data_IF_441130178869
#
_entry.id   IF_441130178869
#
_cell.length_a   1.000
_cell.length_b   1.000
_cell.length_c   1.000
_cell.angle_alpha   90.00
_cell.angle_beta   90.00
_cell.angle_gamma   90.00
#
_symmetry.space_group_name_H-M   'P 1'
#
loop_
_entity.id
_entity.type
_entity.pdbx_description
1 polymer ?
#
# COMPACT_ATOMS: atom_id res chain seq x y z
N UNK A 1 21.99 4.40 3.21
CA UNK A 1 21.02 3.38 2.74
C UNK A 1 21.17 2.17 3.72
N UNK A 2 22.04 1.53 3.92
CA UNK A 2 22.61 0.34 4.33
C UNK A 2 21.89 -0.32 5.39
N UNK A 3 21.62 0.04 6.69
CA UNK A 3 20.91 0.08 7.32
C UNK A 3 19.18 -0.38 7.54
N UNK A 4 18.81 -0.21 6.01
CA UNK A 4 17.58 -0.54 5.75
C UNK A 4 17.41 -1.46 4.82
N UNK A 5 18.67 -1.46 3.85
CA UNK A 5 19.16 -2.89 3.04
C UNK A 5 18.71 -3.94 3.90
N UNK A 6 19.87 -4.25 5.09
CA UNK A 6 19.66 -5.27 5.89
C UNK A 6 18.35 -5.73 6.96
N UNK A 7 16.95 -4.94 7.41
CA UNK A 7 16.34 -4.82 7.78
C UNK A 7 15.82 -6.09 8.03
N UNK A 8 15.46 -7.11 6.42
CA UNK A 8 15.14 -8.14 6.60
C UNK A 8 15.87 -9.02 7.04
N UNK A 9 16.78 -9.34 7.62
CA UNK A 9 17.57 -10.26 7.80
C UNK A 9 17.58 -10.50 9.18
N UNK A 10 16.71 -9.10 10.09
CA UNK A 10 16.56 -9.02 11.67
C UNK A 10 15.33 -9.49 12.06
N UNK A 11 15.30 -10.97 12.18
CA UNK A 11 14.18 -11.76 12.58
C UNK A 11 13.55 -11.11 13.86
N UNK A 12 13.72 -10.60 14.44
CA UNK A 12 12.81 -9.58 15.34
C UNK A 12 12.37 -8.25 14.90
N UNK A 13 12.36 -7.72 13.55
CA UNK A 13 11.84 -6.70 12.92
C UNK A 13 10.68 -6.66 12.24
N UNK A 14 9.70 -7.04 12.47
CA UNK A 14 8.26 -6.79 11.00
C UNK A 14 8.54 -5.51 9.80
N UNK A 15 8.73 -6.16 8.95
CA UNK A 15 8.94 -5.42 7.44
C UNK A 15 7.84 -5.38 6.70
N UNK A 16 6.81 -4.51 6.49
CA UNK A 16 5.80 -5.02 5.18
C UNK A 16 5.78 -3.52 4.40
N UNK A 17 4.96 -3.96 3.05
CA UNK A 17 4.98 -2.68 1.93
C UNK A 17 5.27 -3.30 0.79
N UNK A 18 5.54 -2.66 0.37
CA UNK A 18 5.83 -3.03 -1.57
C UNK A 18 7.29 -2.21 -2.02
N UNK A 19 7.93 -3.25 -2.93
CA UNK A 19 8.96 -2.58 -3.60
C UNK A 19 8.83 -2.54 -5.10
N UNK A 20 9.93 -1.67 -5.94
CA UNK A 20 10.01 -2.00 -7.53
C UNK A 20 10.39 -2.63 -8.31
N UNK A 21 11.47 -3.60 -7.51
CA UNK A 21 12.07 -4.46 -8.37
C UNK A 21 12.58 -5.78 -7.51
N UNK A 22 12.69 -6.99 -8.21
CA UNK A 22 13.42 -7.89 -7.59
C UNK A 22 14.75 -8.07 -7.50
N UNK A 23 15.57 -8.23 -6.15
CA UNK A 23 16.95 -7.51 -6.42
C UNK A 23 17.06 -6.08 -5.87
N UNK A 24 16.12 -5.49 -5.66
CA UNK A 24 16.35 -4.11 -5.74
C UNK A 24 17.15 -4.15 -3.90
N UNK A 25 17.50 -3.02 -3.72
CA UNK A 25 18.57 -2.78 -2.33
C UNK A 25 17.72 -3.08 -0.31
N UNK A 26 16.57 -3.08 -1.65
CA UNK A 26 15.24 -3.02 0.02
C UNK A 26 14.32 -4.14 -0.34
N UNK A 27 14.23 -5.69 0.22
CA UNK A 27 13.65 -6.43 0.14
C UNK A 27 12.33 -6.53 1.23
N UNK A 28 11.15 -6.89 0.42
CA UNK A 28 10.03 -6.65 2.09
C UNK A 28 8.92 -8.01 1.52
N UNK A 29 8.84 -8.29 2.52
CA UNK A 29 7.69 -9.84 2.93
C UNK A 29 6.27 -9.64 4.12
N UNK A 30 5.63 -10.40 3.42
CA UNK A 30 4.11 -10.50 4.09
C UNK A 30 4.77 -11.17 5.57
N UNK A 31 3.81 -10.88 6.33
CA UNK A 31 3.99 -10.94 7.82
C UNK A 31 4.17 -13.04 8.40
N UNK A 32 4.85 -13.35 8.50
CA UNK A 32 4.85 -14.90 8.45
C UNK A 32 6.19 -15.27 7.35
N UNK A 33 6.15 -14.88 6.47
CA UNK A 33 6.91 -15.30 4.80
C UNK A 33 8.50 -15.12 5.16
N UNK A 34 9.13 -16.28 4.27
CA UNK A 34 10.51 -15.16 3.89
C UNK A 34 10.99 -15.09 2.56
N UNK A 35 9.47 -15.38 1.61
CA UNK A 35 9.59 -14.51 0.01
C UNK A 35 8.19 -13.85 -0.01
N UNK A 36 8.83 -12.84 -0.39
CA UNK A 36 7.56 -11.51 -0.97
C UNK A 36 7.20 -12.08 -1.72
N UNK A 37 5.63 -11.84 -2.17
CA UNK A 37 4.70 -11.07 -3.39
C UNK A 37 5.79 -9.47 -3.84
N UNK A 38 6.61 -9.69 -4.73
CA UNK A 38 6.85 -8.33 -5.16
C UNK A 38 5.70 -7.65 -6.21
N UNK A 39 5.83 -6.11 -6.09
CA UNK A 39 4.59 -5.92 -6.35
C UNK A 39 4.98 -5.17 -7.93
N UNK A 40 5.22 -5.62 -9.51
CA UNK A 40 5.53 -4.39 -10.34
C UNK A 40 4.68 -3.83 -10.81
N UNK A 41 5.07 -2.57 -11.10
CA UNK A 41 3.92 -1.66 -11.87
C UNK A 41 2.82 -2.17 -12.34
N UNK A 42 3.88 -3.04 -13.55
CA UNK A 42 3.10 -3.92 -14.61
C UNK A 42 1.50 -4.56 -14.60
N UNK A 43 0.77 -3.51 -14.58
CA UNK A 43 -1.17 -3.57 -14.84
C UNK A 43 -1.90 -4.77 -14.22
N UNK A 44 -2.52 -4.00 -14.24
CA UNK A 44 -3.99 -5.15 -14.23
C UNK A 44 -4.72 -4.96 -15.60
N UNK A 45 -3.81 -4.27 -16.39
CA UNK A 45 -3.77 -4.87 -18.01
C UNK A 45 -4.23 -6.42 -18.02
N UNK A 46 -5.37 -6.78 -18.99
CA UNK A 46 -5.77 -7.84 -19.09
C UNK A 46 -6.91 -8.15 -17.89
N UNK A 47 -6.88 -7.78 -16.81
CA UNK A 47 -7.70 -8.26 -15.53
C UNK A 47 -8.02 -6.69 -14.87
N UNK A 48 -8.82 -5.95 -15.96
CA UNK A 48 -9.07 -4.76 -14.82
C UNK A 48 -10.76 -4.87 -14.58
N UNK A 49 -11.45 -4.94 -12.64
CA UNK A 49 -12.39 -5.38 -12.14
C UNK A 49 -13.36 -4.41 -12.40
N UNK A 50 -14.96 -5.08 -13.32
CA UNK A 50 -15.73 -3.97 -13.56
C UNK A 50 -16.00 -3.33 -11.73
N UNK A 51 -16.27 -2.21 -12.06
CA UNK A 51 -16.65 -0.84 -13.09
C UNK A 51 -15.59 -0.55 -13.94
N UNK A 52 -14.42 -1.22 -13.89
CA UNK A 52 -13.77 -0.42 -14.62
C UNK A 52 -13.14 -0.94 -15.77
N UNK A 53 -13.10 -0.08 -16.86
CA UNK A 53 -12.87 -0.43 -17.85
C UNK A 53 -11.70 -0.64 -18.86
N UNK A 54 -10.59 0.33 -18.10
CA UNK A 54 -9.19 0.48 -18.65
C UNK A 54 -8.30 1.05 -17.60
N UNK A 55 -7.09 0.92 -17.23
CA UNK A 55 -6.07 1.17 -16.27
C UNK A 55 -5.22 2.50 -17.28
N UNK A 56 -4.54 3.16 -16.77
CA UNK A 56 -3.36 4.22 -17.04
C UNK A 56 -2.44 3.88 -16.60
N UNK A 57 -1.23 3.55 -17.98
CA UNK A 57 -0.03 2.86 -17.99
C UNK A 57 0.78 4.53 -17.72
N UNK A 58 1.35 4.81 -16.57
CA UNK A 58 1.60 6.49 -16.43
C UNK A 58 3.19 6.15 -16.54
N UNK A 59 3.63 5.26 -17.27
CA UNK A 59 4.66 5.25 -17.18
C UNK A 59 6.21 3.68 -17.26
N UNK A 60 7.36 3.88 -16.39
CA UNK A 60 7.72 3.10 -16.19
C UNK A 60 8.17 3.02 -14.81
N UNK A 61 7.56 1.73 -14.00
CA UNK A 61 8.18 1.61 -12.56
C UNK A 61 6.96 2.29 -11.53
N UNK A 62 6.82 1.88 -10.56
CA UNK A 62 5.46 2.51 -9.58
C UNK A 62 5.39 3.88 -9.61
N UNK A 63 4.58 4.89 -9.96
CA UNK A 63 3.92 5.92 -9.74
C UNK A 63 3.37 5.70 -8.33
N UNK A 64 4.36 5.78 -7.27
CA UNK A 64 4.02 6.75 -5.75
C UNK A 64 4.72 8.05 -6.22
N UNK A 65 3.83 8.96 -6.20
CA UNK A 65 4.96 10.60 -6.16
C UNK A 65 4.99 11.17 -4.98
N UNK A 66 4.16 10.00 -3.84
CA UNK A 66 4.14 10.68 -2.29
C UNK A 66 5.75 10.44 -2.16
N UNK A 67 6.02 11.12 -0.70
CA UNK A 67 7.26 10.96 -0.39
C UNK A 67 7.60 11.68 1.05
N UNK A 68 7.15 10.89 1.84
CA UNK A 68 7.63 11.17 3.74
C UNK A 68 7.85 10.26 4.36
N UNK A 69 8.35 10.22 5.28
CA UNK A 69 8.61 9.03 6.54
C UNK A 69 7.96 9.53 7.43
N UNK A 70 6.86 8.39 8.07
CA UNK A 70 6.40 8.83 9.74
C UNK A 70 7.36 7.76 10.85
N UNK A 71 7.39 8.41 11.53
CA UNK A 71 7.90 7.87 13.13
C UNK A 71 7.01 7.87 13.48
N UNK A 72 6.59 6.74 14.78
CA UNK A 72 5.74 6.45 15.99
C UNK A 72 4.76 7.21 16.02
N UNK A 73 3.46 6.79 14.60
CA UNK A 73 2.52 7.80 14.27
C UNK A 73 1.30 7.75 15.07
N UNK A 74 1.37 6.96 16.60
CA UNK A 74 0.90 7.14 17.65
C UNK A 74 0.78 7.20 18.69
N UNK A 75 2.19 7.96 19.19
CA UNK A 75 2.64 8.46 20.34
C UNK A 75 2.33 9.84 19.75
N UNK A 76 2.54 10.23 21.19
CA UNK A 76 2.05 12.12 21.68
C UNK A 76 3.15 13.02 20.74
N UNK A 77 4.48 12.56 20.82
CA UNK A 77 5.70 13.19 19.83
C UNK A 77 5.87 12.44 18.45
N UNK A 78 4.92 11.94 17.71
CA UNK A 78 5.46 11.15 16.63
C UNK A 78 6.47 12.32 15.44
N UNK A 79 7.14 11.66 14.62
CA UNK A 79 7.46 12.56 13.61
C UNK A 79 7.40 12.54 12.01
N UNK A 80 6.65 13.35 11.40
CA UNK A 80 6.57 13.18 10.15
C UNK A 80 7.55 14.50 9.25
N UNK A 81 8.28 13.30 8.32
CA UNK A 81 9.33 14.18 7.30
C UNK A 81 7.75 14.19 6.00
N UNK A 82 8.14 15.15 4.86
CA UNK A 82 7.25 15.50 3.77
C UNK A 82 7.88 16.75 2.86
N UNK A 83 7.71 16.43 1.75
CA UNK A 83 8.10 17.91 0.94
C UNK A 83 8.57 16.83 -0.75
N UNK A 84 8.89 18.04 -1.43
CA UNK A 84 9.39 17.60 -2.64
C UNK A 84 10.61 16.64 -2.92
N UNK A 85 11.53 16.74 -1.97
CA UNK A 85 12.88 16.40 -1.51
C UNK A 85 12.36 14.47 -1.84
N UNK A 86 12.79 13.84 -2.72
CA UNK A 86 12.76 12.61 -2.98
C UNK A 86 13.94 11.74 -2.38
N UNK A 87 14.29 12.15 -0.95
CA UNK A 87 15.54 11.83 -0.03
C UNK A 87 16.56 10.88 -0.47
N UNK A 88 17.17 11.61 -1.60
CA UNK A 88 18.22 11.34 -2.54
C UNK A 88 19.47 12.21 -2.97
N UNK A 89 20.55 11.83 -3.00
CA UNK A 89 21.33 12.82 -3.02
C UNK A 89 21.47 14.05 -4.29
N UNK A 90 21.22 13.58 -5.11
CA UNK A 90 21.09 14.31 -6.28
C UNK A 90 20.11 15.59 -6.08
N UNK A 91 18.73 15.25 -5.31
CA UNK A 91 17.70 16.59 -5.34
C UNK A 91 18.53 17.38 -4.18
N UNK A 92 18.86 17.11 -2.77
CA UNK A 92 19.07 17.53 -1.58
C UNK A 92 20.33 18.71 -2.39
N UNK A 93 21.39 18.10 -3.12
CA UNK A 93 22.41 18.99 -3.32
C UNK A 93 22.16 19.95 -4.76
N UNK A 94 21.04 19.29 -5.44
CA UNK A 94 21.35 20.27 -6.84
C UNK A 94 19.61 20.71 -7.39
N UNK A 95 18.48 19.90 -6.38
CA UNK A 95 17.51 20.41 -6.84
C UNK A 95 16.32 21.97 -6.67
N UNK A 96 17.21 21.98 -5.37
CA UNK A 96 16.81 23.05 -4.15
C UNK A 96 15.51 22.30 -3.64
N UNK A 97 15.75 21.11 -3.29
CA UNK A 97 14.26 20.06 -2.99
C UNK A 97 14.14 20.50 -1.00
N UNK A 98 12.87 20.56 -1.06
CA UNK A 98 12.47 20.80 0.01
C UNK A 98 12.16 19.85 1.39
N UNK A 99 12.16 19.57 2.66
CA UNK A 99 12.02 18.52 3.78
C UNK A 99 11.43 19.58 4.66
N UNK A 100 9.86 19.08 5.22
CA UNK A 100 9.45 19.83 6.22
C UNK A 100 9.04 18.45 7.10
N UNK A 101 9.84 19.15 8.62
CA UNK A 101 9.07 18.42 9.56
C UNK A 101 8.20 18.88 10.25
N UNK A 102 6.92 17.61 10.75
CA UNK A 102 5.94 18.00 11.79
C UNK A 102 5.86 16.95 13.04
N UNK A 103 5.28 17.23 13.95
CA UNK A 103 5.09 16.67 15.33
C UNK A 103 3.80 16.65 15.67
N UNK A 104 2.75 16.97 14.73
CA UNK A 104 1.45 17.16 14.97
C UNK A 104 0.88 15.97 14.93
N UNK A 105 -0.18 15.22 16.14
CA UNK A 105 -0.04 13.78 15.75
C UNK A 105 -1.49 13.56 14.94
N UNK A 106 -2.21 14.54 14.85
CA UNK A 106 -3.20 14.43 13.95
C UNK A 106 -2.73 14.40 12.17
N UNK A 107 -1.81 14.91 12.16
CA UNK A 107 -1.05 15.19 10.75
C UNK A 107 0.22 13.29 10.39
N UNK A 108 0.55 13.23 11.64
CA UNK A 108 1.34 12.64 11.35
C UNK A 108 0.26 10.90 11.02
N UNK A 109 -0.61 11.05 11.96
CA UNK A 109 -1.62 9.82 11.48
C UNK A 109 -2.63 9.86 10.23
N UNK A 110 -2.56 11.41 9.70
CA UNK A 110 -3.04 11.15 8.30
C UNK A 110 -2.18 10.82 6.96
N UNK A 111 -0.95 10.50 7.42
CA UNK A 111 -0.05 10.37 6.43
C UNK A 111 0.02 8.82 7.18
N UNK A 112 0.03 8.02 8.33
CA UNK A 112 0.22 6.86 8.45
C UNK A 112 -1.08 5.99 7.83
N UNK A 113 -2.77 6.88 7.69
CA UNK A 113 -3.59 5.41 7.57
C UNK A 113 -3.17 5.82 5.71
N UNK A 114 -2.31 7.07 5.05
CA UNK A 114 -1.97 7.06 3.76
C UNK A 114 -1.13 5.87 3.16
N UNK A 115 0.17 5.67 3.69
CA UNK A 115 1.11 4.58 3.82
C UNK A 115 0.46 3.30 3.92
N UNK A 116 -0.79 3.21 4.73
CA UNK A 116 -1.28 1.48 4.72
C UNK A 116 -2.08 1.87 3.71
N UNK A 117 -3.28 2.77 3.44
CA UNK A 117 -4.00 2.54 2.05
C UNK A 117 -2.99 2.17 0.85
N UNK A 118 -2.02 3.16 0.67
CA UNK A 118 -1.14 2.62 -0.33
C UNK A 118 -0.74 1.11 -0.46
N UNK A 119 -0.08 0.64 0.52
CA UNK A 119 0.39 -0.67 0.88
C UNK A 119 -0.82 -1.85 0.34
N UNK A 120 -1.74 -1.80 0.92
CA UNK A 120 -3.15 -2.32 0.67
C UNK A 120 -3.79 -2.09 -0.74
N UNK A 121 -3.60 -0.99 -1.18
CA UNK A 121 -4.07 -1.19 -2.53
C UNK A 121 -2.79 -1.91 -3.38
N UNK A 122 -1.59 -1.72 -3.17
CA UNK A 122 -0.90 -3.04 -4.09
C UNK A 122 -0.70 -4.35 -3.48
N UNK A 123 -0.92 -4.39 -2.69
CA UNK A 123 -1.32 -6.06 -2.33
C UNK A 123 -2.35 -6.38 -3.02
N UNK A 124 -3.78 -5.36 -2.58
CA UNK A 124 -4.91 -6.17 -3.46
C UNK A 124 -4.53 -6.52 -4.89
N UNK A 125 -3.71 -5.53 -5.72
CA UNK A 125 -3.53 -5.26 -6.81
C UNK A 125 -2.19 -6.65 -7.60
N UNK A 126 -1.46 -7.42 -6.24
CA UNK A 126 -0.60 -8.29 -6.67
C UNK A 126 -1.06 -9.33 -6.09
N UNK A 127 -2.50 -9.80 -5.81
CA UNK A 127 -3.23 -11.02 -5.21
C UNK A 127 -4.25 -11.11 -6.77
N UNK A 128 -4.82 -9.93 -7.04
CA UNK A 128 -5.44 -9.69 -7.99
C UNK A 128 -4.97 -10.26 -9.32
N UNK A 129 -3.66 -9.91 -9.53
CA UNK A 129 -2.71 -10.25 -10.95
C UNK A 129 -2.90 -12.08 -10.48
N UNK A 130 -2.86 -12.63 -9.71
CA UNK A 130 -2.56 -14.19 -9.48
C UNK A 130 -4.03 -15.33 -9.49
N UNK A 131 -4.97 -14.18 -9.61
CA UNK A 131 -6.53 -14.61 -9.59
C UNK A 131 -6.59 -15.30 -11.06
N UNK A 132 -7.89 -15.72 -10.59
CA UNK A 132 -8.89 -16.01 -11.98
C UNK A 132 -10.55 -15.37 -12.18
N UNK A 133 -10.98 -16.02 -13.21
CA UNK A 133 -12.41 -15.68 -13.16
C UNK A 133 -13.24 -17.13 -12.57
N UNK A 134 -12.26 -18.25 -11.91
CA UNK A 134 -13.04 -19.25 -11.32
C UNK A 134 -12.20 -19.19 -9.97
N UNK A 135 -11.47 -18.04 -9.45
CA UNK A 135 -11.05 -17.94 -8.27
C UNK A 135 -10.53 -16.72 -8.32
N UNK A 136 -12.02 -15.68 -8.21
CA UNK A 136 -11.81 -14.34 -8.03
C UNK A 136 -10.92 -13.63 -6.24
N UNK A 137 -11.14 -12.75 -6.10
CA UNK A 137 -10.05 -11.80 -5.26
C UNK A 137 -11.72 -11.55 -4.42
N UNK A 138 -11.67 -12.17 -3.24
CA UNK A 138 -13.13 -11.71 -2.35
C UNK A 138 -12.78 -11.39 -1.12
N UNK A 139 -13.54 -10.42 -0.25
CA UNK A 139 -13.34 -10.44 1.04
C UNK A 139 -13.50 -11.42 1.59
N UNK A 140 -13.20 -11.79 2.91
CA UNK A 140 -13.39 -12.93 4.22
C UNK A 140 -14.51 -13.03 4.28
N UNK A 141 -15.37 -13.72 4.38
CA UNK A 141 -16.74 -13.69 5.00
C UNK A 141 -17.17 -14.31 6.02
N UNK A 142 -16.66 -13.14 7.18
CA UNK A 142 -16.78 -14.07 8.16
C UNK A 142 -18.45 -13.36 8.84
N UNK A 143 -18.29 -13.71 10.39
CA UNK A 143 -19.34 -13.00 10.49
C UNK A 143 -20.31 -11.56 10.65
N UNK A 144 -18.89 -10.48 10.37
CA UNK A 144 -19.41 -8.98 9.77
C UNK A 144 -20.09 -9.23 8.35
N UNK A 145 -20.04 -10.17 7.66
CA UNK A 145 -21.00 -9.82 6.26
C UNK A 145 -22.32 -10.78 6.35
N UNK A 146 -22.30 -11.26 6.99
CA UNK A 146 -23.76 -12.44 7.57
C UNK A 146 -24.82 -11.61 7.26
N UNK A 147 -24.64 -10.25 7.98
CA UNK A 147 -26.22 -9.77 7.91
C UNK A 147 -26.51 -8.99 6.52
N UNK A 148 -25.30 -9.04 5.73
CA UNK A 148 -25.52 -8.50 4.47
C UNK A 148 -25.92 -9.50 3.15
N UNK A 149 -26.03 -10.85 3.71
CA UNK A 149 -26.28 -11.94 2.74
C UNK A 149 -27.62 -12.47 3.57
N UNK A 150 -28.24 -12.58 4.83
CA UNK A 150 -29.49 -12.88 5.26
C UNK A 150 -30.90 -12.13 4.32
N UNK A 151 -31.28 -12.53 3.83
CA UNK A 151 -32.92 -12.12 2.62
C UNK A 151 -33.66 -11.73 3.92
N UNK A 152 -33.09 -11.38 5.40
CA UNK A 152 -34.44 -11.27 6.39
C UNK A 152 -34.38 -10.07 6.95
N UNK A 153 -32.91 -9.85 6.88
CA UNK A 153 -32.02 -8.29 7.18
C UNK A 153 -31.71 -7.16 6.30
N UNK A 154 -32.22 -5.98 6.76
CA UNK A 154 -32.04 -4.83 5.73
C UNK A 154 -30.65 -4.40 5.30
N UNK A 155 -30.25 -5.24 6.22
CA UNK A 155 -28.38 -4.57 5.50
C UNK A 155 -28.57 -5.67 4.05
N UNK A 156 -28.98 -6.68 4.11
CA UNK A 156 -29.39 -7.35 2.46
C UNK A 156 -29.86 -6.51 1.35
N UNK A 157 -30.95 -5.99 1.71
CA UNK A 157 -31.61 -4.82 0.85
C UNK A 157 -30.68 -3.62 0.21
N UNK A 158 -30.05 -3.52 1.68
CA UNK A 158 -28.88 -2.74 1.32
C UNK A 158 -27.74 -3.19 0.49
N UNK A 159 -27.63 -3.41 0.31
CA UNK A 159 -26.84 -4.18 -0.42
C UNK A 159 -26.85 -4.33 -1.59
N UNK A 160 -27.99 -4.82 -2.09
CA UNK A 160 -28.76 -4.91 -3.73
C UNK A 160 -29.18 -3.86 -3.63
N UNK A 161 -29.49 -2.47 -3.31
CA UNK A 161 -29.75 -1.84 -3.77
C UNK A 161 -28.85 -0.88 -3.91
N UNK A 162 -27.25 -1.23 -3.58
CA UNK A 162 -26.56 0.49 -3.22
C UNK A 162 -25.04 -0.31 -3.97
N UNK A 163 -25.81 -1.38 -4.48
CA UNK A 163 -24.32 -2.22 -5.44
C UNK A 163 -24.83 -2.13 -7.05
N UNK A 164 -25.12 -0.91 -7.53
CA UNK A 164 -25.66 -0.55 -8.64
C UNK A 164 -24.91 0.99 -9.23
#
# INVERSE_FOLDING_TARGET
>A
MDAIKNLHQRKTIFTYGVTQSEGGDVNVFPPGSSNGIIVPFSFLSKHVPQPFVKEWSGGMGQVIHDKFIIIDFNDKNPQLFTGSSNLAAGGEEQNNDNLLAFTDPNVAQLYAVEAIRLVDHYHFRAVLQNSSETSPVMLRRDDWCQSYYDPRNFKCQERILLAK
#
